data_IF_419556197311
#
_entry.id   IF_419556197311
#
_cell.length_a   1.000
_cell.length_b   1.000
_cell.length_c   1.000
_cell.angle_alpha   90.00
_cell.angle_beta   90.00
_cell.angle_gamma   90.00
#
_symmetry.space_group_name_H-M   'P 1'
#
loop_
_entity.id
_entity.type
_entity.pdbx_description
1 polymer ?
#
# COMPACT_ATOMS: atom_id res chain seq x y z
N UNK A 1 9.27 13.41 -2.97
CA UNK A 1 10.08 12.35 -2.42
C UNK A 1 9.52 12.43 -0.89
N UNK A 2 9.37 11.28 -0.04
CA UNK A 2 9.20 11.40 1.11
C UNK A 2 10.62 10.74 2.03
N UNK A 3 10.83 11.23 3.00
CA UNK A 3 11.92 11.05 4.11
C UNK A 3 12.02 9.37 4.87
N UNK A 4 10.82 8.97 4.77
CA UNK A 4 11.24 7.20 5.06
C UNK A 4 10.90 6.70 3.65
N UNK A 5 12.42 5.91 3.80
CA UNK A 5 12.75 4.82 2.86
C UNK A 5 11.96 3.71 2.71
N UNK A 6 11.35 3.25 3.88
CA UNK A 6 10.28 2.11 3.82
C UNK A 6 8.86 2.35 3.11
N UNK A 7 7.92 3.32 2.83
CA UNK A 7 7.22 4.18 2.42
C UNK A 7 7.47 4.69 0.72
N UNK A 8 9.00 5.06 0.92
CA UNK A 8 9.24 5.15 -0.69
C UNK A 8 9.48 4.00 -1.67
N UNK A 9 9.83 2.69 -0.93
CA UNK A 9 10.29 1.41 -1.30
C UNK A 9 8.67 1.04 -1.77
N UNK A 10 7.57 1.39 -1.16
CA UNK A 10 6.80 0.41 -1.48
C UNK A 10 5.77 1.32 -2.30
N UNK A 11 5.99 2.18 -3.27
CA UNK A 11 5.48 3.07 -4.39
C UNK A 11 6.00 2.31 -5.31
N UNK A 12 7.72 2.88 -6.12
CA UNK A 12 8.22 2.52 -7.08
C UNK A 12 9.50 2.30 -6.87
N UNK A 13 10.00 2.06 -7.91
CA UNK A 13 11.85 1.99 -7.96
C UNK A 13 12.47 0.85 -6.59
N UNK A 14 11.98 0.12 -6.02
CA UNK A 14 11.99 -0.81 -4.61
C UNK A 14 13.20 -1.07 -4.21
N UNK A 15 13.78 -2.04 -5.52
CA UNK A 15 15.67 -2.45 -4.87
C UNK A 15 16.36 -0.84 -4.92
N UNK A 16 16.34 -0.04 -5.71
CA UNK A 16 16.91 1.21 -5.99
C UNK A 16 16.84 1.76 -4.83
N UNK A 17 15.59 2.13 -4.17
CA UNK A 17 15.66 2.90 -2.85
C UNK A 17 16.02 2.23 -1.37
N UNK A 18 15.86 0.66 -1.57
CA UNK A 18 16.36 -0.69 -0.73
C UNK A 18 18.08 -0.35 -0.60
N UNK A 19 18.83 -0.60 -2.09
CA UNK A 19 20.30 -0.53 -2.11
C UNK A 19 20.57 0.97 -1.69
N UNK A 20 20.14 1.89 -2.19
CA UNK A 20 20.58 3.07 -1.21
C UNK A 20 20.42 3.18 0.24
N UNK A 21 19.08 3.22 0.65
CA UNK A 21 19.14 2.99 2.20
C UNK A 21 20.20 2.13 3.05
N UNK A 22 20.54 1.08 2.49
CA UNK A 22 21.43 -0.29 2.53
C UNK A 22 23.01 0.29 2.98
N UNK A 23 23.10 1.23 1.45
CA UNK A 23 24.77 1.50 1.48
C UNK A 23 25.09 3.13 2.08
N UNK A 24 23.82 4.15 2.62
CA UNK A 24 23.90 4.72 3.48
C UNK A 24 23.44 4.28 5.06
N UNK A 25 23.31 3.48 5.52
CA UNK A 25 22.39 2.69 6.72
C UNK A 25 21.51 3.47 7.28
N UNK A 26 20.34 4.07 6.09
CA UNK A 26 19.32 4.83 6.51
C UNK A 26 18.30 4.05 7.52
N UNK A 27 18.03 4.75 8.72
CA UNK A 27 16.93 4.30 9.50
C UNK A 27 15.73 5.02 9.56
N UNK A 28 15.00 4.25 9.21
CA UNK A 28 13.42 4.84 9.32
C UNK A 28 12.51 4.81 9.96
N UNK A 29 11.95 6.21 10.92
CA UNK A 29 11.33 6.61 12.02
C UNK A 29 9.98 5.69 12.26
N UNK A 30 9.23 5.51 10.93
CA UNK A 30 7.77 5.35 11.07
C UNK A 30 7.02 5.50 11.94
N UNK A 31 6.88 7.00 11.41
CA UNK A 31 6.04 8.52 11.75
C UNK A 31 5.04 8.62 10.74
N UNK A 32 5.12 8.08 9.58
CA UNK A 32 3.94 8.04 8.30
C UNK A 32 2.76 7.22 8.69
N UNK A 33 2.20 7.83 7.57
CA UNK A 33 0.92 6.69 7.56
C UNK A 33 1.33 5.22 6.95
N UNK A 34 1.86 5.40 6.17
CA UNK A 34 2.44 3.89 4.76
C UNK A 34 3.00 3.07 6.21
N UNK A 35 4.03 3.48 6.43
CA UNK A 35 4.96 2.67 7.12
C UNK A 35 4.58 1.88 8.13
N UNK A 36 3.10 2.94 8.76
CA UNK A 36 2.59 2.42 10.00
C UNK A 36 1.96 1.28 9.55
N UNK A 37 1.24 1.46 8.62
CA UNK A 37 0.35 0.15 7.73
C UNK A 37 1.23 -0.84 7.07
N UNK A 38 2.15 -0.62 6.68
CA UNK A 38 3.19 -2.16 5.84
C UNK A 38 3.66 -2.74 7.35
N UNK A 39 3.94 -2.22 8.72
CA UNK A 39 4.58 -2.73 9.90
C UNK A 39 3.05 -3.21 10.32
N UNK A 40 2.22 -2.78 10.19
CA UNK A 40 0.92 -3.25 11.25
C UNK A 40 0.63 -2.56 12.54
N UNK A 41 1.45 -1.59 12.63
CA UNK A 41 1.20 -0.71 13.38
C UNK A 41 -0.13 0.36 13.74
N UNK A 42 -0.63 0.93 15.14
CA UNK A 42 -1.46 1.85 14.55
C UNK A 42 -0.76 2.89 13.62
N UNK A 43 -1.80 3.34 12.75
CA UNK A 43 -1.61 4.64 12.41
C UNK A 43 -1.98 5.77 12.82
N UNK A 44 -1.09 6.66 12.41
CA UNK A 44 -1.04 8.65 12.69
C UNK A 44 -2.26 9.07 12.22
N UNK A 45 -3.54 8.66 12.70
CA UNK A 45 -4.34 9.33 12.15
C UNK A 45 -5.16 9.87 12.78
N UNK A 46 -6.07 10.95 13.05
CA UNK A 46 -7.38 11.34 13.64
C UNK A 46 -8.57 10.71 13.73
N UNK A 47 -8.74 9.88 14.56
CA UNK A 47 -10.44 9.75 14.80
C UNK A 47 -10.83 10.37 15.44
N UNK A 48 -12.89 10.46 15.02
CA UNK A 48 -13.28 11.56 15.60
C UNK A 48 -13.63 11.09 17.34
N UNK A 49 -13.46 12.09 17.94
CA UNK A 49 -13.92 11.62 19.13
C UNK A 49 -14.93 11.12 19.40
N UNK A 50 -15.63 10.52 20.70
CA UNK A 50 -17.47 10.30 20.63
C UNK A 50 -18.31 11.64 20.97
N UNK A 51 -17.08 13.17 21.64
CA UNK A 51 -17.45 13.98 22.00
C UNK A 51 -18.02 14.86 20.29
N UNK A 52 -16.85 14.91 19.55
CA UNK A 52 -17.72 15.01 17.49
C UNK A 52 -18.58 14.74 17.16
N UNK A 53 -19.10 13.52 17.56
CA UNK A 53 -19.89 12.54 16.77
C UNK A 53 -21.97 13.06 16.65
N UNK A 54 -22.02 14.01 16.20
CA UNK A 54 -23.87 14.11 16.47
C UNK A 54 -24.40 13.02 16.52
N UNK A 55 -25.17 13.22 17.80
CA UNK A 55 -26.18 12.07 17.70
C UNK A 55 -27.24 11.43 16.62
N UNK A 56 -26.59 10.42 16.05
CA UNK A 56 -27.00 10.10 15.02
C UNK A 56 -26.03 8.94 14.01
N UNK A 57 -24.60 9.58 14.12
CA UNK A 57 -24.02 8.84 13.10
C UNK A 57 -23.17 7.91 13.82
N UNK A 58 -23.14 6.95 12.99
CA UNK A 58 -23.22 5.58 13.47
C UNK A 58 -21.35 4.97 13.17
N UNK A 59 -20.91 4.68 14.42
CA UNK A 59 -19.21 4.92 14.41
C UNK A 59 -19.26 3.62 13.42
N UNK A 60 -18.09 3.67 12.41
CA UNK A 60 -18.02 2.67 11.70
C UNK A 60 -17.37 1.76 12.09
N UNK A 61 -17.99 0.40 12.52
CA UNK A 61 -17.05 -0.82 12.81
C UNK A 61 -15.97 -0.99 12.41
N UNK A 62 -14.67 -1.28 12.73
CA UNK A 62 -13.20 -1.14 12.06
C UNK A 62 -13.19 -3.11 12.17
N UNK A 63 -14.18 -3.64 11.45
CA UNK A 63 -13.72 -5.23 10.69
C UNK A 63 -12.54 -5.65 10.15
N UNK A 64 -11.89 -5.83 11.33
CA UNK A 64 -10.76 -6.80 10.96
C UNK A 64 -10.71 -7.51 10.20
N UNK A 65 -10.60 -7.38 8.49
CA UNK A 65 -10.67 -8.15 7.36
C UNK A 65 -10.75 -9.64 7.75
N UNK A 66 -11.49 -10.90 7.69
CA UNK A 66 -11.02 -12.12 7.98
C UNK A 66 -9.47 -12.49 7.71
N UNK A 67 -8.62 -12.95 8.75
CA UNK A 67 -7.86 -13.57 8.34
C UNK A 67 -7.92 -15.16 7.88
N UNK A 68 -7.76 -15.30 6.69
CA UNK A 68 -8.39 -16.71 6.13
C UNK A 68 -9.27 -17.20 5.71
N UNK A 69 -9.75 -16.75 5.08
CA UNK A 69 -10.54 -17.55 4.23
C UNK A 69 -9.63 -17.76 2.80
N UNK A 70 -9.45 -19.01 2.33
CA UNK A 70 -8.98 -19.06 1.17
C UNK A 70 -10.47 -19.17 0.54
N UNK A 71 -10.45 -17.26 -0.86
CA UNK A 71 -11.80 -17.71 -1.53
C UNK A 71 -11.40 -18.71 -2.26
N UNK A 72 -12.09 -19.78 -2.59
CA UNK A 72 -11.92 -20.63 -3.36
C UNK A 72 -12.27 -20.07 -5.04
N UNK A 73 -11.71 -20.01 -5.53
CA UNK A 73 -12.26 -19.41 -6.97
C UNK A 73 -13.43 -20.04 -7.72
N UNK A 74 -14.44 -20.00 -8.11
CA UNK A 74 -15.29 -20.78 -8.22
C UNK A 74 -15.10 -21.01 -9.91
N UNK A 75 -14.66 -22.52 -10.27
CA UNK A 75 -13.84 -22.72 -11.78
C UNK A 75 -15.44 -22.14 -13.07
N UNK A 76 -15.21 -21.39 -13.57
CA UNK A 76 -15.54 -20.80 -14.55
C UNK A 76 -15.62 -19.07 -14.76
N UNK A 77 -15.33 -18.09 -14.15
CA UNK A 77 -15.04 -17.24 -14.05
C UNK A 77 -13.56 -16.89 -14.99
N UNK A 78 -13.60 -16.58 -16.07
CA UNK A 78 -12.64 -16.32 -16.82
C UNK A 78 -12.06 -14.80 -16.15
N UNK A 79 -11.05 -14.68 -15.69
CA UNK A 79 -10.59 -13.41 -15.03
C UNK A 79 -9.86 -12.58 -16.46
N UNK A 80 -10.06 -10.97 -16.19
CA UNK A 80 -10.35 -10.34 -17.10
C UNK A 80 -9.03 -10.47 -16.84
N UNK A 81 -8.27 -10.10 -18.65
CA UNK A 81 -6.89 -10.68 -18.79
C UNK A 81 -6.77 -8.84 -18.59
N UNK A 82 -5.49 -8.74 -17.90
CA UNK A 82 -4.65 -7.45 -17.49
C UNK A 82 -3.99 -7.48 -18.97
N UNK A 83 -4.73 -6.33 -20.10
CA UNK A 83 -3.60 -6.20 -20.97
C UNK A 83 -2.50 -5.49 -20.21
N UNK A 84 -1.71 -5.53 -19.81
CA UNK A 84 -0.22 -4.82 -19.87
C UNK A 84 -0.11 -4.04 -21.32
N UNK A 85 -0.43 -3.37 -21.51
CA UNK A 85 -0.05 -2.24 -22.94
C UNK A 85 1.10 -2.77 -23.28
N UNK A 86 1.71 -3.22 -23.97
CA UNK A 86 2.92 -3.57 -24.92
C UNK A 86 3.75 -2.25 -25.58
N UNK A 87 4.62 -1.85 -24.81
CA UNK A 87 5.85 -0.78 -24.77
C UNK A 87 6.87 -1.71 -25.48
N UNK A 88 7.05 -1.55 -27.03
CA UNK A 88 7.52 -1.81 -28.08
C UNK A 88 7.80 -1.49 -29.39
N UNK A 89 8.16 -1.32 -29.51
CA UNK A 89 9.15 -1.10 -31.01
C UNK A 89 8.54 -0.46 -32.28
N UNK A 90 9.45 0.93 -32.23
CA UNK A 90 9.65 1.37 -33.58
C UNK A 90 10.97 1.47 -34.00
N UNK A 91 11.33 -0.15 -34.30
CA UNK A 91 12.40 -0.29 -35.01
C UNK A 91 12.46 1.10 -36.27
N UNK A 92 14.09 1.33 -36.71
CA UNK A 92 14.74 1.76 -37.26
C UNK A 92 14.50 1.70 -38.43
N UNK A 93 13.79 2.03 -39.69
CA UNK A 93 13.77 2.14 -41.24
C UNK A 93 14.69 2.76 -41.68
N UNK A 94 15.47 2.29 -42.51
CA UNK A 94 16.26 2.81 -43.01
C UNK A 94 15.39 4.22 -43.90
#
# INVERSE_FOLDING_TARGET
STNSWLAAASFQETTKVLTDAAIYGKIDKLIGLNENVIIGKMIPARYPTYEEISEGEEVPELVAGEEGKEEEIPEGEKVPELVAGEEGKEELAI
#
